data_IF_776952486744
#
_entry.id   IF_776952486744
#
_cell.length_a   1.000
_cell.length_b   1.000
_cell.length_c   1.000
_cell.angle_alpha   90.00
_cell.angle_beta   90.00
_cell.angle_gamma   90.00
#
_symmetry.space_group_name_H-M   'P 1'
#
loop_
_entity.id
_entity.type
_entity.pdbx_description
1 polymer ?
#
# COMPACT_ATOMS: atom_id res chain seq x y z
N UNK A 1 -21.08 8.39 -3.86
CA UNK A 1 -21.52 7.03 -3.49
C UNK A 1 -22.37 7.16 -2.18
N UNK A 2 -23.01 6.15 -2.02
CA UNK A 2 -23.74 6.15 -0.79
C UNK A 2 -23.18 5.49 0.23
N UNK A 3 -23.61 5.33 1.70
CA UNK A 3 -22.53 4.49 2.65
C UNK A 3 -22.20 3.40 2.68
N UNK A 4 -23.49 2.81 2.22
CA UNK A 4 -22.93 1.31 1.45
C UNK A 4 -21.76 0.72 0.38
N UNK A 5 -22.06 1.74 -0.26
CA UNK A 5 -20.86 1.66 -1.75
C UNK A 5 -19.36 1.85 -1.30
N UNK A 6 -19.49 3.48 0.00
CA UNK A 6 -18.22 3.66 0.32
C UNK A 6 -17.73 2.73 1.77
N UNK A 7 -18.38 2.05 2.11
CA UNK A 7 -18.28 1.10 2.92
C UNK A 7 -17.38 -0.10 2.30
N UNK A 8 -17.82 -0.73 1.19
CA UNK A 8 -17.45 -1.71 0.19
C UNK A 8 -15.92 -1.32 -0.47
N UNK A 9 -15.86 -0.14 -0.80
CA UNK A 9 -14.86 0.55 -1.26
C UNK A 9 -13.71 0.34 -0.59
N UNK A 10 -13.85 0.86 0.94
CA UNK A 10 -12.89 1.14 1.77
C UNK A 10 -12.32 -0.18 1.97
N UNK A 11 -13.31 -1.39 2.92
CA UNK A 11 -12.57 -2.41 2.50
C UNK A 11 -11.99 -3.12 1.17
N UNK A 12 -12.16 -3.15 0.28
CA UNK A 12 -11.37 -3.39 -0.74
C UNK A 12 -10.39 -2.55 -0.94
N UNK A 13 -10.14 -1.60 -0.59
CA UNK A 13 -8.32 -0.91 -0.49
C UNK A 13 -7.84 -0.81 0.64
N UNK A 14 -8.03 -1.37 2.25
CA UNK A 14 -7.47 -2.21 3.02
C UNK A 14 -6.88 -3.36 2.65
N UNK A 15 -7.99 -4.16 2.15
CA UNK A 15 -7.50 -5.29 1.51
C UNK A 15 -6.09 -5.47 0.58
N UNK A 16 -6.48 -4.49 -0.02
CA UNK A 16 -5.32 -4.26 -1.04
C UNK A 16 -4.21 -3.42 -0.63
N UNK A 17 -4.26 -2.45 0.45
CA UNK A 17 -3.39 -2.34 1.06
C UNK A 17 -2.28 -2.78 1.45
N UNK A 18 -2.85 -4.38 2.39
CA UNK A 18 -2.83 -5.06 3.14
C UNK A 18 -1.64 -6.41 2.39
N UNK A 19 -2.14 -6.20 1.17
CA UNK A 19 -1.53 -7.20 0.31
C UNK A 19 -0.10 -6.39 -0.11
N UNK A 20 -0.68 -4.27 -0.79
CA UNK A 20 1.00 -4.36 -1.33
C UNK A 20 2.19 -4.14 0.38
N UNK A 21 1.86 -3.99 1.45
CA UNK A 21 2.16 -3.94 2.61
C UNK A 21 3.28 -5.35 2.84
N UNK A 22 2.59 -6.21 2.78
CA UNK A 22 3.23 -7.88 2.54
C UNK A 22 3.95 -7.68 1.65
N UNK A 23 3.72 -7.03 0.69
CA UNK A 23 4.72 -7.77 -0.48
C UNK A 23 6.34 -6.67 -0.49
N UNK A 24 5.94 -5.31 0.28
CA UNK A 24 6.92 -4.57 0.59
C UNK A 24 7.74 -5.29 1.61
N UNK A 25 7.52 -5.82 2.56
CA UNK A 25 7.94 -7.07 3.69
C UNK A 25 8.45 -7.57 3.21
N UNK A 26 8.37 -8.87 2.19
CA UNK A 26 8.69 -9.69 1.44
C UNK A 26 9.80 -9.46 0.72
N UNK A 27 9.61 -8.18 -0.27
CA UNK A 27 10.75 -7.63 -0.41
C UNK A 27 12.40 -6.96 -0.20
N UNK A 28 12.06 -6.72 1.06
CA UNK A 28 12.86 -5.70 1.57
C UNK A 28 13.64 -7.06 2.28
N UNK A 29 12.89 -8.20 3.04
CA UNK A 29 13.59 -9.56 3.46
C UNK A 29 14.49 -9.99 2.08
N UNK A 30 14.23 -9.86 0.98
CA UNK A 30 14.83 -10.28 -0.01
C UNK A 30 16.01 -9.34 0.19
N UNK A 31 16.04 -8.23 -0.47
CA UNK A 31 17.07 -7.06 -0.88
C UNK A 31 17.70 -7.30 0.75
N UNK A 32 17.66 -7.83 2.08
CA UNK A 32 18.11 -7.86 3.05
C UNK A 32 19.33 -8.83 2.93
N UNK A 33 18.47 -10.14 2.09
CA UNK A 33 19.56 -11.21 1.66
C UNK A 33 20.41 -11.30 0.61
N UNK A 34 20.45 -10.40 -0.21
CA UNK A 34 20.78 -9.86 -0.92
C UNK A 34 22.33 -8.43 -0.66
N UNK A 35 22.45 -8.48 0.50
CA UNK A 35 23.01 -7.51 0.58
C UNK A 35 22.96 -5.91 -0.10
N UNK A 36 21.53 -5.90 -0.09
CA UNK A 36 21.06 -4.33 -1.19
C UNK A 36 21.42 -4.29 -2.36
N UNK A 37 22.24 -5.07 -3.01
CA UNK A 37 22.77 -5.32 -4.42
C UNK A 37 22.33 -5.29 -5.63
N UNK A 38 20.82 -5.71 -5.56
CA UNK A 38 20.27 -5.81 -6.28
C UNK A 38 19.12 -4.38 -6.67
N UNK A 39 19.35 -3.97 -7.98
CA UNK A 39 18.68 -3.20 -8.43
C UNK A 39 17.42 -3.35 -8.46
N UNK A 40 17.49 -4.48 -9.38
CA UNK A 40 15.42 -4.81 -9.86
C UNK A 40 14.50 -4.65 -8.42
N UNK A 41 14.76 -5.33 -8.00
CA UNK A 41 14.72 -5.67 -5.68
C UNK A 41 14.12 -3.94 -5.38
N UNK A 42 15.12 -3.27 -5.71
CA UNK A 42 14.86 -2.08 -4.91
C UNK A 42 14.07 -0.91 -6.01
N UNK A 43 13.96 -0.92 -7.39
CA UNK A 43 13.07 -0.12 -8.21
C UNK A 43 11.78 -1.53 -7.74
N UNK A 44 11.78 -2.37 -7.26
CA UNK A 44 10.33 -3.10 -7.21
C UNK A 44 9.69 -2.57 -5.96
N UNK A 45 10.87 -2.28 -4.91
CA UNK A 45 10.17 -1.98 -3.28
C UNK A 45 9.33 -0.30 -3.99
N UNK A 46 10.62 0.74 -4.83
CA UNK A 46 9.79 2.26 -5.29
C UNK A 46 8.51 2.08 -5.43
N UNK A 47 8.24 0.62 -6.38
CA UNK A 47 7.30 1.05 -7.17
C UNK A 47 5.92 0.55 -6.04
N UNK A 48 6.19 -0.90 -4.78
CA UNK A 48 5.55 -0.82 -4.00
C UNK A 48 4.98 0.27 -2.87
N UNK A 49 5.58 0.97 -2.68
CA UNK A 49 5.46 2.07 -1.83
C UNK A 49 5.02 3.55 -2.54
N UNK A 50 5.01 3.46 -3.63
CA UNK A 50 4.26 4.36 -4.40
C UNK A 50 3.03 4.09 -4.31
N UNK A 51 2.84 2.68 -4.87
CA UNK A 51 1.53 2.05 -5.05
C UNK A 51 0.67 1.91 -3.62
N UNK A 52 1.23 1.90 -2.48
CA UNK A 52 0.48 2.13 -0.91
C UNK A 52 0.60 3.19 -0.78
N UNK A 53 0.96 4.48 -1.21
CA UNK A 53 0.79 6.03 -0.74
C UNK A 53 -0.35 6.28 -1.42
N UNK A 54 -0.32 5.53 -2.37
CA UNK A 54 -1.97 6.45 -3.47
C UNK A 54 -2.89 5.59 -2.53
N UNK A 55 -3.07 4.10 -2.74
CA UNK A 55 -4.17 3.54 -1.60
C UNK A 55 -4.28 4.32 -0.26
N UNK A 56 -3.62 4.66 0.39
CA UNK A 56 -3.47 5.34 1.44
C UNK A 56 -4.10 7.12 1.53
N UNK A 57 -4.10 6.95 0.12
CA UNK A 57 -4.44 8.77 -0.25
C UNK A 57 -6.06 8.32 -0.03
N UNK A 58 -6.16 7.27 -1.23
CA UNK A 58 -7.46 7.23 -1.82
C UNK A 58 -8.26 6.59 -0.86
N UNK A 59 -8.11 6.21 0.48
CA UNK A 59 -8.85 5.75 1.69
C UNK A 59 -9.27 7.18 2.41
N UNK A 60 -7.83 7.55 3.07
CA UNK A 60 -8.29 8.94 3.42
C UNK A 60 -9.22 9.74 2.70
N UNK A 61 -9.09 9.60 1.61
CA UNK A 61 -10.12 10.48 1.07
C UNK A 61 -11.74 10.08 0.50
N UNK A 62 -11.65 8.96 1.74
CA UNK A 62 -13.29 8.03 1.65
C UNK A 62 -13.77 9.12 2.68
N UNK A 63 -12.92 8.93 3.86
CA UNK A 63 -13.54 9.19 5.15
C UNK A 63 -13.11 10.97 5.37
N UNK A 64 -14.43 12.05 4.57
CA UNK A 64 -13.66 13.26 4.54
C UNK A 64 -13.83 13.70 5.85
N UNK A 65 -14.24 13.61 7.20
CA UNK A 65 -13.87 13.91 8.59
C UNK A 65 -12.83 13.45 9.25
N UNK A 66 -12.21 12.14 9.08
CA UNK A 66 -10.96 11.53 9.91
C UNK A 66 -9.86 11.35 9.28
N UNK A 67 -8.78 12.46 9.24
CA UNK A 67 -7.45 12.11 8.55
C UNK A 67 -6.39 11.01 9.89
N UNK A 68 -6.37 10.03 9.32
CA UNK A 68 -5.74 8.97 9.48
C UNK A 68 -4.22 8.84 9.78
N UNK A 69 -4.02 10.31 9.03
CA UNK A 69 -2.67 11.30 9.72
C UNK A 69 -2.62 12.40 10.12
#
# INVERSE_FOLDING_TARGET
MNDDEKGKEFLKLIDEQNTVQWNIVAKLSSLIKSEWNSQELKTEVENLVKEHYKITKDLNSLDENNSIL
#
